data_IF_490850141599
#
_entry.id   IF_490850141599
#
_cell.length_a   1.000
_cell.length_b   1.000
_cell.length_c   1.000
_cell.angle_alpha   90.00
_cell.angle_beta   90.00
_cell.angle_gamma   90.00
#
_symmetry.space_group_name_H-M   'P 1'
#
loop_
_entity.id
_entity.type
_entity.pdbx_description
1 polymer ?
#
# COMPACT_ATOMS: atom_id res chain seq x y z
N UNK A 1 -19.38 -1.74 -13.58
CA UNK A 1 -18.02 -0.62 -14.21
C UNK A 1 -17.92 0.81 -12.96
N UNK A 2 -16.73 1.21 -12.51
CA UNK A 2 -16.48 1.73 -11.62
C UNK A 2 -16.06 2.80 -13.08
N UNK A 3 -17.12 3.52 -13.07
CA UNK A 3 -16.34 4.94 -13.32
C UNK A 3 -15.67 5.88 -12.65
N UNK A 4 -14.55 6.04 -13.32
CA UNK A 4 -13.59 7.26 -12.71
C UNK A 4 -14.33 8.45 -12.61
N UNK A 5 -14.79 8.93 -11.41
CA UNK A 5 -15.52 10.19 -11.05
C UNK A 5 -14.68 11.69 -11.44
N UNK A 6 -14.57 12.19 -12.33
CA UNK A 6 -13.10 13.38 -13.04
C UNK A 6 -13.75 14.40 -11.75
N UNK A 7 -13.61 14.04 -10.33
CA UNK A 7 -13.48 15.06 -8.72
C UNK A 7 -12.31 15.77 -8.84
N UNK A 8 -11.94 16.64 -9.15
CA UNK A 8 -11.03 17.01 -8.69
C UNK A 8 -10.16 16.79 -8.12
N UNK A 9 -8.96 16.63 -7.51
CA UNK A 9 -8.29 15.93 -6.70
C UNK A 9 -8.05 17.14 -5.92
N UNK A 10 -8.52 17.25 -4.53
CA UNK A 10 -7.86 18.65 -3.65
C UNK A 10 -6.59 18.66 -3.76
N UNK A 11 -5.99 20.15 -3.81
CA UNK A 11 -4.88 20.86 -3.85
C UNK A 11 -3.58 19.87 -3.02
N UNK A 12 -2.68 20.01 -3.80
CA UNK A 12 -1.50 19.19 -2.82
C UNK A 12 -0.67 20.66 -1.85
N UNK A 13 -0.88 19.78 -0.46
CA UNK A 13 -0.65 20.55 0.29
C UNK A 13 1.47 21.08 -0.38
N UNK A 14 1.45 22.05 -0.29
CA UNK A 14 2.76 22.69 -0.33
C UNK A 14 3.85 22.93 0.37
N UNK A 15 5.13 23.07 0.69
CA UNK A 15 5.97 23.62 1.98
C UNK A 15 5.53 25.03 2.29
N UNK A 16 4.80 25.77 1.81
CA UNK A 16 4.64 27.19 2.03
C UNK A 16 3.68 27.48 2.44
N UNK A 17 2.61 26.41 2.96
CA UNK A 17 1.75 26.35 3.63
C UNK A 17 1.77 26.34 5.13
N UNK A 18 0.84 27.12 5.68
CA UNK A 18 1.24 27.68 7.08
C UNK A 18 1.03 26.67 8.58
N UNK A 19 0.55 25.68 8.28
CA UNK A 19 0.53 24.25 9.10
C UNK A 19 0.90 23.26 8.31
N UNK A 20 2.22 23.21 7.89
CA UNK A 20 2.74 22.10 6.75
C UNK A 20 3.85 21.61 8.09
N UNK A 21 4.12 22.12 8.91
CA UNK A 21 5.06 21.89 10.16
C UNK A 21 3.88 20.57 11.04
N UNK A 22 2.83 20.92 11.11
CA UNK A 22 1.95 20.22 12.26
C UNK A 22 2.14 18.88 11.24
N UNK A 23 1.81 18.52 10.18
CA UNK A 23 1.84 17.38 9.62
C UNK A 23 3.40 16.49 9.45
N UNK A 24 4.29 16.88 9.67
CA UNK A 24 5.24 16.66 9.86
C UNK A 24 5.92 15.71 11.16
N UNK A 25 6.08 14.46 11.04
CA UNK A 25 6.47 13.92 12.80
C UNK A 25 8.38 14.30 12.38
N UNK A 26 7.86 14.82 13.77
CA UNK A 26 9.85 14.68 13.82
C UNK A 26 10.64 13.34 13.79
N UNK A 27 12.08 13.52 13.42
CA UNK A 27 12.80 12.35 13.30
C UNK A 27 12.47 11.13 14.68
N UNK A 28 12.51 11.97 15.98
CA UNK A 28 12.10 10.94 17.67
C UNK A 28 10.53 10.34 17.20
N UNK A 29 9.73 11.03 16.75
CA UNK A 29 8.64 10.43 16.46
C UNK A 29 8.62 9.20 15.54
N UNK A 30 9.04 9.60 14.64
CA UNK A 30 9.30 8.26 13.40
C UNK A 30 9.70 7.53 13.81
N UNK A 31 10.64 7.41 15.24
CA UNK A 31 11.17 6.19 15.55
C UNK A 31 10.88 5.38 16.04
N UNK A 32 9.74 6.43 17.28
CA UNK A 32 9.28 5.84 18.48
C UNK A 32 7.51 5.11 18.03
N UNK A 33 7.46 5.24 16.40
CA UNK A 33 6.53 4.46 15.94
C UNK A 33 6.99 2.40 15.48
N UNK A 34 6.77 2.04 16.91
CA UNK A 34 7.29 0.95 17.16
C UNK A 34 5.67 0.00 17.13
N UNK A 35 4.48 0.84 17.38
CA UNK A 35 3.53 -0.31 17.69
C UNK A 35 2.69 0.10 16.31
N UNK A 36 2.95 -0.02 15.24
CA UNK A 36 2.25 0.12 13.73
C UNK A 36 1.26 -1.65 14.27
N UNK A 37 0.52 -1.92 13.51
CA UNK A 37 -0.73 -2.88 13.59
C UNK A 37 0.15 -4.05 13.00
N UNK A 38 0.54 -5.10 13.30
CA UNK A 38 0.92 -6.30 12.73
C UNK A 38 0.78 -6.17 11.19
N UNK A 39 1.88 -6.71 10.28
CA UNK A 39 1.34 -6.93 9.01
C UNK A 39 0.14 -8.15 8.51
N UNK A 40 -0.92 -8.02 7.88
CA UNK A 40 -1.74 -8.89 7.38
C UNK A 40 -1.17 -10.18 7.36
N UNK A 41 -1.62 -11.78 7.80
CA UNK A 41 -0.52 -12.75 7.56
C UNK A 41 -1.22 -12.72 5.91
N UNK A 42 -0.30 -13.40 5.22
CA UNK A 42 -0.44 -13.70 3.77
C UNK A 42 -2.02 -14.55 3.53
N UNK A 43 -2.62 -14.18 2.58
CA UNK A 43 -3.96 -14.92 2.60
C UNK A 43 -3.96 -16.41 2.25
N UNK A 44 -2.92 -16.66 1.83
CA UNK A 44 -2.27 -17.96 1.18
C UNK A 44 -1.36 -18.96 1.31
N UNK A 45 -0.79 -19.09 2.79
CA UNK A 45 -0.16 -19.62 3.69
C UNK A 45 -0.57 -21.30 3.24
N UNK A 46 -1.29 -21.26 2.34
CA UNK A 46 -1.92 -22.86 1.98
C UNK A 46 -2.14 -22.66 -0.01
N UNK A 47 -1.69 -21.89 -0.90
CA UNK A 47 -1.77 -21.90 -1.98
C UNK A 47 -0.29 -21.44 -2.81
N UNK A 48 0.77 -21.55 -1.99
CA UNK A 48 1.96 -21.86 -2.51
C UNK A 48 2.36 -23.04 -2.72
N UNK A 49 1.41 -23.86 -2.53
CA UNK A 49 2.35 -25.48 -2.93
C UNK A 49 0.64 -26.07 -4.22
N UNK A 50 0.02 -24.75 -4.62
CA UNK A 50 -1.44 -24.87 -4.99
C UNK A 50 -1.47 -24.76 -6.77
N UNK A 51 -0.57 -23.76 -7.39
CA UNK A 51 -0.20 -23.04 -8.13
C UNK A 51 0.76 -23.76 -8.84
N UNK A 52 0.03 -24.62 -10.39
CA UNK A 52 0.82 -25.59 -11.19
C UNK A 52 2.27 -24.64 -10.99
N UNK A 53 3.09 -25.97 -12.04
CA UNK A 53 4.55 -25.28 -12.29
C UNK A 53 4.44 -24.49 -13.81
N UNK A 54 4.55 -23.43 -13.73
CA UNK A 54 4.43 -22.79 -15.50
C UNK A 54 4.81 -23.62 -16.29
N UNK A 55 6.20 -24.62 -15.98
CA UNK A 55 6.62 -25.60 -17.16
C UNK A 55 5.30 -26.84 -17.76
N UNK A 56 4.77 -27.25 -16.67
CA UNK A 56 3.56 -28.12 -16.97
C UNK A 56 2.06 -27.54 -17.51
N UNK A 57 1.74 -25.93 -17.62
CA UNK A 57 0.99 -25.95 -18.63
C UNK A 57 1.06 -25.50 -19.86
N UNK A 58 2.03 -25.64 -20.23
CA UNK A 58 2.50 -25.97 -21.76
C UNK A 58 2.18 -27.08 -22.61
N UNK A 59 1.09 -27.06 -23.30
CA UNK A 59 0.67 -27.77 -24.67
C UNK A 59 -0.71 -28.12 -24.63
N UNK A 60 -1.65 -27.44 -23.74
CA UNK A 60 -3.24 -27.45 -24.56
C UNK A 60 -3.64 -25.99 -24.72
N UNK A 61 -3.14 -24.79 -25.28
CA UNK A 61 -3.42 -23.73 -25.70
C UNK A 61 -2.52 -23.44 -26.38
#
# INVERSE_FOLDING_TARGET
MNEPADRPTPPKQTPEDPNVADRRLSDEQKRAMTNEPEAPKPADEGKEGKLPNPKDVGEAG
#
